data_IF_531103997210
#
_entry.id   IF_531103997210
#
_cell.length_a   1.000
_cell.length_b   1.000
_cell.length_c   1.000
_cell.angle_alpha   90.00
_cell.angle_beta   90.00
_cell.angle_gamma   90.00
#
_symmetry.space_group_name_H-M   'P 1'
#
loop_
_entity.id
_entity.type
_entity.pdbx_description
1 polymer ?
#
# COMPACT_ATOMS: atom_id res chain seq x y z
N UNK A 1 -11.58 4.06 36.16
CA UNK A 1 -10.28 4.11 35.49
C UNK A 1 -9.34 3.52 35.78
N UNK A 2 -8.81 2.62 35.27
CA UNK A 2 -8.28 1.74 35.07
C UNK A 2 -7.26 2.28 33.47
N UNK A 3 -6.20 2.59 33.75
CA UNK A 3 -5.29 2.56 32.76
C UNK A 3 -4.45 1.67 31.77
N UNK A 4 -5.12 0.68 30.80
CA UNK A 4 -3.75 -0.57 30.33
C UNK A 4 -3.48 0.17 29.66
N UNK A 5 -2.02 0.38 30.06
CA UNK A 5 -0.90 0.73 29.19
C UNK A 5 0.04 -0.63 29.04
N UNK A 6 -0.61 -1.13 28.17
CA UNK A 6 0.34 -2.66 27.13
C UNK A 6 0.50 -1.87 25.98
N UNK A 7 1.70 -0.73 26.46
CA UNK A 7 3.10 -0.38 25.53
C UNK A 7 3.93 -1.66 25.10
N UNK A 8 3.83 -2.47 24.19
CA UNK A 8 4.31 -3.83 23.54
C UNK A 8 5.55 -3.63 22.40
N UNK A 9 6.73 -3.09 23.24
CA UNK A 9 8.10 -2.61 22.99
C UNK A 9 8.80 -3.21 21.48
N UNK A 10 7.84 -4.16 20.96
CA UNK A 10 7.63 -4.87 19.88
C UNK A 10 7.19 -4.67 18.60
N UNK A 11 6.27 -4.15 18.80
CA UNK A 11 5.51 -2.89 17.37
C UNK A 11 5.97 -2.12 17.07
N UNK A 12 6.85 -1.62 17.23
CA UNK A 12 7.38 0.04 16.11
C UNK A 12 8.27 -1.28 15.78
N UNK A 13 6.41 -1.28 14.45
CA UNK A 13 7.15 -1.18 12.92
C UNK A 13 7.67 -0.42 12.33
N UNK A 14 9.04 -0.18 12.39
CA UNK A 14 10.25 0.70 11.57
C UNK A 14 8.91 1.69 10.87
N UNK A 15 8.79 2.98 11.55
CA UNK A 15 8.65 4.08 10.73
C UNK A 15 9.40 4.44 9.78
N UNK A 16 9.56 4.01 8.51
CA UNK A 16 9.96 4.13 7.22
C UNK A 16 10.62 5.68 6.79
N UNK A 17 11.36 6.05 7.12
CA UNK A 17 12.19 7.19 6.77
C UNK A 17 11.01 7.55 5.44
N UNK A 18 10.19 8.23 5.95
CA UNK A 18 9.66 8.95 4.39
C UNK A 18 10.22 9.78 4.26
N UNK A 19 11.19 9.80 2.93
CA UNK A 19 12.07 10.81 2.57
C UNK A 19 10.87 11.83 2.37
N UNK A 20 11.46 12.99 2.66
CA UNK A 20 10.70 14.63 2.80
C UNK A 20 10.25 15.19 0.94
N UNK A 21 11.13 14.41 0.68
CA UNK A 21 10.85 14.48 -1.27
C UNK A 21 10.60 13.16 -1.91
N UNK A 22 9.15 13.30 -1.97
CA UNK A 22 8.81 12.09 -2.81
C UNK A 22 9.37 11.43 -4.29
N UNK A 23 10.08 12.32 -5.05
CA UNK A 23 11.04 12.01 -6.25
C UNK A 23 12.07 11.32 -5.90
N UNK A 24 12.78 11.21 -4.52
CA UNK A 24 13.89 10.74 -4.63
C UNK A 24 13.88 9.62 -3.51
N UNK A 25 12.39 9.18 -3.07
CA UNK A 25 11.70 7.64 -2.42
C UNK A 25 11.93 6.35 -3.35
N UNK A 26 12.87 5.97 -2.94
CA UNK A 26 13.31 4.32 -3.97
C UNK A 26 12.24 3.38 -3.60
N UNK A 27 11.45 3.40 -2.41
CA UNK A 27 10.55 2.73 -2.08
C UNK A 27 9.46 3.34 -3.22
N UNK A 28 8.89 4.45 -3.35
CA UNK A 28 7.68 4.86 -4.32
C UNK A 28 8.15 4.96 -5.62
N UNK A 29 9.19 5.36 -6.01
CA UNK A 29 9.81 5.28 -7.22
C UNK A 29 11.27 4.81 -7.29
N UNK A 30 11.33 3.39 -7.90
CA UNK A 30 12.48 2.40 -8.02
C UNK A 30 13.31 3.04 -9.60
N UNK A 31 14.16 2.57 -9.10
CA UNK A 31 14.98 2.42 -10.66
C UNK A 31 14.61 1.54 -11.36
N UNK A 32 14.10 1.86 -12.86
CA UNK A 32 13.90 1.04 -13.92
C UNK A 32 15.00 -0.33 -14.03
N UNK A 33 14.48 -1.44 -14.19
CA UNK A 33 14.93 -2.68 -14.73
C UNK A 33 15.48 -2.30 -16.20
N UNK A 34 16.62 -2.48 -16.33
CA UNK A 34 17.30 -2.36 -17.93
C UNK A 34 16.89 -3.38 -18.85
N UNK A 35 16.39 -3.76 -19.75
CA UNK A 35 16.01 -4.32 -20.66
C UNK A 35 14.93 -4.31 -22.30
N UNK A 36 14.67 -5.10 -22.96
CA UNK A 36 13.81 -4.29 -24.13
C UNK A 36 12.69 -3.45 -23.97
N UNK A 37 11.98 -3.23 -22.80
CA UNK A 37 11.87 -1.66 -22.63
C UNK A 37 11.67 -0.43 -21.94
N UNK A 38 13.40 -0.74 -22.25
CA UNK A 38 14.26 0.58 -21.83
C UNK A 38 14.16 1.58 -23.72
N UNK A 39 14.40 1.05 -24.39
CA UNK A 39 14.34 1.93 -25.78
C UNK A 39 12.97 2.67 -25.85
N UNK A 40 11.64 2.07 -25.27
CA UNK A 40 10.30 3.02 -25.02
C UNK A 40 10.08 4.24 -24.01
N UNK A 41 10.95 3.54 -22.40
CA UNK A 41 11.27 4.35 -21.20
C UNK A 41 11.65 5.51 -21.93
N UNK A 42 12.81 5.55 -22.61
CA UNK A 42 13.64 7.02 -23.19
C UNK A 42 12.98 7.70 -24.22
N UNK A 43 11.71 7.02 -24.97
CA UNK A 43 11.07 8.05 -25.73
C UNK A 43 10.30 9.13 -24.46
N UNK A 44 10.18 8.84 -23.62
CA UNK A 44 9.43 9.64 -22.58
C UNK A 44 9.68 10.97 -22.88
N UNK A 45 9.14 12.11 -23.30
CA UNK A 45 9.24 13.31 -22.92
C UNK A 45 9.04 14.81 -21.82
N UNK A 46 8.25 13.59 -20.72
CA UNK A 46 7.77 14.18 -19.41
C UNK A 46 8.66 13.31 -18.47
N UNK A 47 8.41 13.77 -16.98
CA UNK A 47 8.96 12.93 -16.08
C UNK A 47 7.43 12.04 -15.01
N UNK A 48 8.03 10.91 -15.14
CA UNK A 48 6.56 9.44 -14.95
C UNK A 48 6.22 10.42 -13.67
N UNK A 49 7.28 10.75 -12.92
CA UNK A 49 7.37 10.88 -11.10
C UNK A 49 6.63 12.28 -10.89
N UNK A 50 6.76 13.08 -11.79
CA UNK A 50 6.02 14.14 -11.26
C UNK A 50 4.77 14.12 -12.04
N UNK A 51 4.30 13.34 -13.10
CA UNK A 51 2.70 13.20 -13.65
C UNK A 51 1.93 12.78 -12.61
N UNK A 52 2.90 11.40 -12.20
CA UNK A 52 2.26 10.61 -11.27
C UNK A 52 1.87 11.68 -9.58
N UNK A 53 2.50 12.37 -9.14
CA UNK A 53 2.85 12.90 -8.39
C UNK A 53 1.38 14.04 -8.79
N UNK A 54 1.32 14.22 -9.94
CA UNK A 54 0.12 15.75 -10.40
C UNK A 54 -0.96 15.20 -10.19
N UNK A 55 -1.31 13.40 -10.98
CA UNK A 55 -2.66 12.84 -10.80
C UNK A 55 -3.30 12.12 -9.84
N UNK A 56 -2.46 11.78 -8.74
CA UNK A 56 -3.12 11.37 -7.38
C UNK A 56 -2.65 12.03 -6.21
N UNK A 57 -1.75 12.84 -5.85
CA UNK A 57 -1.10 13.46 -4.97
C UNK A 57 -0.29 12.88 -3.97
N UNK A 58 0.54 13.84 -3.50
CA UNK A 58 1.94 13.20 -2.98
C UNK A 58 1.49 11.64 -1.61
N UNK A 59 -0.14 12.72 -0.61
CA UNK A 59 -0.19 11.69 0.53
C UNK A 59 -1.24 10.51 0.44
N UNK A 60 -1.62 10.77 -1.46
CA UNK A 60 -2.17 9.37 -1.96
C UNK A 60 -1.35 8.16 -2.44
N UNK A 61 -0.24 9.01 -3.11
CA UNK A 61 0.07 7.83 -3.07
C UNK A 61 1.77 7.08 -1.96
N UNK A 62 1.81 7.92 -0.95
CA UNK A 62 2.39 7.46 -0.02
C UNK A 62 1.91 6.28 0.92
N UNK A 63 0.50 6.66 1.11
CA UNK A 63 -0.67 6.31 1.54
C UNK A 63 -0.75 4.66 1.07
N UNK A 64 -0.99 4.76 -0.43
CA UNK A 64 -1.22 3.67 -1.17
C UNK A 64 0.33 2.65 -1.32
N UNK A 65 1.10 3.37 -1.09
CA UNK A 65 2.67 2.16 -1.32
C UNK A 65 2.86 1.34 0.31
N UNK A 66 2.63 2.21 1.09
CA UNK A 66 2.79 1.59 2.76
C UNK A 66 1.58 0.58 2.27
N UNK A 67 0.51 0.84 2.13
CA UNK A 67 -0.22 -0.31 2.42
C UNK A 67 0.04 -1.94 1.37
N UNK A 68 0.40 -1.55 -0.25
CA UNK A 68 0.63 -2.29 -0.59
C UNK A 68 2.31 -2.83 -0.63
N UNK A 69 3.39 -2.13 0.22
CA UNK A 69 4.22 -2.54 0.99
C UNK A 69 4.00 -3.59 1.50
N UNK A 70 3.22 -3.67 2.60
CA UNK A 70 2.70 -4.67 3.93
C UNK A 70 2.45 -5.42 2.65
N UNK A 71 1.11 -5.89 1.66
CA UNK A 71 0.47 -7.11 0.97
C UNK A 71 1.53 -7.77 0.44
N UNK A 72 2.95 -6.69 -0.82
CA UNK A 72 3.70 -7.20 -0.98
C UNK A 72 4.41 -8.72 -0.46
N UNK A 73 5.22 -8.25 0.72
CA UNK A 73 5.78 -8.69 1.69
C UNK A 73 5.03 -10.00 2.49
N UNK A 74 3.74 -10.09 2.57
CA UNK A 74 2.96 -10.90 3.62
C UNK A 74 2.40 -11.71 2.85
N UNK A 75 2.47 -13.05 3.49
CA UNK A 75 2.55 -14.51 2.45
C UNK A 75 1.07 -14.44 2.35
N UNK A 76 0.10 -14.33 3.10
CA UNK A 76 -1.56 -14.45 2.59
C UNK A 76 -1.83 -13.64 1.47
N UNK A 77 -0.76 -13.01 0.96
CA UNK A 77 -1.59 -11.95 0.10
C UNK A 77 -0.99 -12.55 -1.29
N UNK A 78 -0.11 -13.42 -1.21
CA UNK A 78 0.68 -13.92 -2.54
C UNK A 78 -0.23 -14.66 -3.19
N UNK A 79 -0.10 -14.40 -4.53
CA UNK A 79 -0.84 -15.42 -5.28
C UNK A 79 -0.67 -17.16 -5.42
N UNK A 80 -1.61 -17.93 -5.39
CA UNK A 80 -1.60 -19.26 -5.61
C UNK A 80 -1.00 -19.75 -6.95
N UNK A 81 -0.17 -20.46 -7.55
CA UNK A 81 -0.29 -20.65 -9.21
C UNK A 81 -1.61 -21.24 -9.32
N UNK A 82 -2.03 -21.72 -8.93
CA UNK A 82 -4.04 -22.71 -9.17
C UNK A 82 -5.08 -21.43 -8.89
N UNK A 83 -5.93 -21.58 -9.19
CA UNK A 83 -7.22 -21.04 -9.12
C UNK A 83 -7.69 -21.66 -7.78
N UNK A 84 -7.55 -20.83 -6.64
CA UNK A 84 -8.21 -21.61 -5.48
C UNK A 84 -9.85 -21.76 -5.47
N UNK A 85 -10.40 -23.16 -4.93
CA UNK A 85 -11.71 -23.16 -4.64
C UNK A 85 -12.21 -22.23 -3.91
N UNK A 86 -13.50 -21.73 -4.15
CA UNK A 86 -14.47 -20.56 -3.65
C UNK A 86 -15.04 -20.55 -2.55
N UNK A 87 -14.59 -22.04 -1.37
CA UNK A 87 -14.49 -21.93 0.38
C UNK A 87 -13.46 -21.47 0.57
N UNK A 88 -12.28 -21.93 -0.32
CA UNK A 88 -10.60 -21.45 0.21
C UNK A 88 -10.71 -19.62 -0.23
N UNK A 89 -11.14 -19.44 -1.23
CA UNK A 89 -11.68 -17.85 -1.31
C UNK A 89 -11.67 -17.14 0.15
N UNK A 90 -12.92 -17.23 0.05
CA UNK A 90 -14.06 -17.26 1.48
C UNK A 90 -12.85 -17.03 2.63
N UNK A 91 -11.95 -18.31 3.16
CA UNK A 91 -11.39 -18.01 4.12
C UNK A 91 -10.46 -17.23 4.50
N UNK A 92 -9.10 -17.01 2.76
CA UNK A 92 -8.58 -16.20 2.67
C UNK A 92 -9.23 -14.39 2.74
N UNK A 93 -10.27 -14.40 1.94
CA UNK A 93 -11.11 -12.86 2.04
C UNK A 93 -10.93 -12.65 3.48
N UNK A 94 -12.09 -13.73 4.56
CA UNK A 94 -12.01 -13.39 5.86
C UNK A 94 -10.43 -12.99 6.60
N UNK A 95 -9.78 -13.76 6.44
CA UNK A 95 -8.35 -14.00 6.94
C UNK A 95 -7.52 -12.87 6.68
N UNK A 96 -7.12 -12.23 5.00
CA UNK A 96 -6.66 -11.35 4.60
C UNK A 96 -7.59 -10.01 5.46
N UNK A 97 -9.03 -9.78 5.50
CA UNK A 97 -10.00 -8.36 6.04
C UNK A 97 -9.14 -8.82 7.88
N UNK A 98 -9.37 -9.18 8.59
CA UNK A 98 -8.70 -8.96 9.78
C UNK A 98 -7.46 -8.56 9.69
N UNK A 99 -6.25 -8.56 9.11
CA UNK A 99 -5.25 -8.89 8.69
C UNK A 99 -5.03 -7.25 8.72
N UNK A 100 -5.46 -6.82 7.40
CA UNK A 100 -6.16 -5.23 7.37
C UNK A 100 -6.58 -4.35 8.63
N UNK A 101 -7.45 -4.86 9.35
CA UNK A 101 -8.19 -4.27 9.97
C UNK A 101 -7.03 -3.84 11.52
N UNK A 102 -6.45 -5.64 11.75
CA UNK A 102 -5.40 -5.10 12.85
C UNK A 102 -4.55 -4.09 12.61
N UNK A 103 -3.95 -4.18 11.06
CA UNK A 103 -2.98 -3.16 10.75
C UNK A 103 -3.27 -1.58 10.85
N UNK A 104 -4.57 -1.24 11.21
CA UNK A 104 -5.31 0.17 10.94
C UNK A 104 -4.62 1.21 9.97
N UNK A 105 -4.26 0.88 8.82
CA UNK A 105 -3.69 1.88 7.78
C UNK A 105 -4.01 3.30 7.71
N UNK A 106 -5.35 3.11 7.52
CA UNK A 106 -6.44 4.30 7.98
C UNK A 106 -7.34 4.43 8.41
N UNK A 107 -7.67 5.24 9.58
CA UNK A 107 -8.60 4.78 10.71
C UNK A 107 -9.44 5.83 11.14
N UNK A 108 -10.15 5.97 12.08
CA UNK A 108 -11.18 7.03 12.26
C UNK A 108 -10.50 8.73 12.28
N UNK A 109 -9.14 8.69 13.27
CA UNK A 109 -9.05 9.54 13.53
C UNK A 109 -7.84 10.38 11.99
N UNK A 110 -7.25 9.50 11.31
CA UNK A 110 -6.85 9.89 9.77
C UNK A 110 -8.19 10.57 9.10
N UNK A 111 -9.15 10.15 9.02
CA UNK A 111 -10.53 10.03 8.24
C UNK A 111 -11.21 11.94 8.63
N UNK A 112 -11.25 11.87 9.77
CA UNK A 112 -11.42 13.17 10.51
C UNK A 112 -10.74 14.22 10.04
N UNK A 113 -9.11 13.64 9.64
CA UNK A 113 -8.04 15.32 9.20
C UNK A 113 -8.03 15.17 8.21
N UNK A 114 -7.83 14.02 7.17
CA UNK A 114 -7.67 13.44 6.14
C UNK A 114 -8.70 13.04 5.45
N UNK A 115 -9.82 13.44 5.31
CA UNK A 115 -11.17 12.30 4.33
C UNK A 115 -10.84 12.24 3.14
N UNK A 116 -10.04 12.75 2.19
CA UNK A 116 -10.07 13.08 0.64
C UNK A 116 -9.12 11.77 0.99
N UNK A 117 -7.92 10.90 1.91
CA UNK A 117 -7.15 9.55 1.69
C UNK A 117 -8.49 8.24 1.50
N UNK A 118 -9.56 8.46 2.00
CA UNK A 118 -10.56 7.14 1.87
C UNK A 118 -10.28 6.94 0.24
N UNK A 119 -10.55 7.37 -0.68
CA UNK A 119 -10.47 7.11 -1.83
C UNK A 119 -8.87 6.37 -2.00
N UNK A 120 -7.61 7.25 -1.84
CA UNK A 120 -6.31 6.21 -1.59
C UNK A 120 -6.81 4.75 -1.25
N UNK A 121 -7.04 4.86 0.33
CA UNK A 121 -6.76 3.42 1.00
C UNK A 121 -7.73 2.86 0.11
N UNK A 122 -9.26 2.79 -0.16
CA UNK A 122 -9.82 2.22 -0.91
C UNK A 122 -9.09 1.57 -2.09
N UNK A 123 -9.10 2.54 -2.89
CA UNK A 123 -8.04 2.08 -4.77
C UNK A 123 -7.01 1.30 -4.28
N UNK A 124 -6.06 1.59 -3.20
CA UNK A 124 -4.98 0.52 -2.58
C UNK A 124 -5.57 -1.16 -2.21
N UNK A 125 -6.54 -0.80 -1.96
CA UNK A 125 -6.97 -1.98 -1.23
C UNK A 125 -7.49 -3.30 -2.62
N UNK A 126 -8.28 -2.44 -3.39
CA UNK A 126 -9.05 -3.54 -4.71
C UNK A 126 -8.12 -3.66 -5.37
N UNK A 127 -6.54 -2.61 -5.31
CA UNK A 127 -5.60 -3.24 -6.63
C UNK A 127 -4.66 -4.30 -6.49
N UNK A 128 -4.92 -4.79 -5.02
CA UNK A 128 -3.90 -5.74 -5.46
C UNK A 128 -4.79 -7.12 -4.92
N UNK A 129 -5.92 -6.93 -4.77
CA UNK A 129 -7.07 -7.73 -3.86
C UNK A 129 -8.18 -7.98 -4.39
N UNK A 130 -9.24 -8.38 -4.90
CA UNK A 130 -10.83 -7.80 -5.92
C UNK A 130 -11.64 -8.24 -4.82
N UNK A 131 -11.46 -9.37 -3.17
CA UNK A 131 -12.24 -9.80 -2.35
C UNK A 131 -12.74 -8.62 -1.54
N UNK A 132 -11.57 -7.38 -1.48
CA UNK A 132 -11.93 -6.55 -0.86
C UNK A 132 -13.29 -5.54 -1.58
N UNK A 133 -13.90 -6.10 -2.18
CA UNK A 133 -14.30 -4.99 -3.61
C UNK A 133 -15.54 -4.75 -2.73
#
# INVERSE_FOLDING_TARGET
MVSNTNNNPSEVESEQLQSENIYEDKIIFPDFKTGPLTKYRQLSTFCYKRMNVLLEGEEHIRLKHRIWNFMEKHTDFQHDLESPTMDRQRQLANKRGHLIYDKQFYGLGEYVTAPQLSLAFAQAMFSYEVSFA
#
